data_IF_032931514039
#
_entry.id   IF_032931514039
#
_cell.length_a   1.000
_cell.length_b   1.000
_cell.length_c   1.000
_cell.angle_alpha   90.00
_cell.angle_beta   90.00
_cell.angle_gamma   90.00
#
_symmetry.space_group_name_H-M   'P 1'
#
loop_
_entity.id
_entity.type
_entity.pdbx_description
1 polymer ?
#
# COMPACT_ATOMS: atom_id res chain seq x y z
N UNK A 1 -14.37 -5.89 -4.36
CA UNK A 1 -14.44 -4.34 -3.66
C UNK A 1 -14.15 -5.19 -2.24
N UNK A 2 -14.38 -5.77 -1.28
CA UNK A 2 -13.74 -6.54 -0.37
C UNK A 2 -12.24 -7.32 -0.17
N UNK A 3 -12.52 -7.77 -1.71
CA UNK A 3 -11.38 -8.70 -1.81
C UNK A 3 -10.26 -7.86 -2.13
N UNK A 4 -10.11 -6.66 -2.62
CA UNK A 4 -8.90 -5.52 -3.13
C UNK A 4 -8.74 -5.12 -1.64
N UNK A 5 -9.66 -4.70 -1.05
CA UNK A 5 -9.23 -4.22 0.50
C UNK A 5 -8.56 -5.33 1.88
N UNK A 6 -9.17 -6.38 1.47
CA UNK A 6 -8.91 -7.35 2.14
C UNK A 6 -7.36 -7.90 1.34
N UNK A 7 -6.94 -7.84 0.56
CA UNK A 7 -5.78 -8.12 0.29
C UNK A 7 -4.63 -7.34 0.10
N UNK A 8 -5.03 -6.20 -0.08
CA UNK A 8 -4.05 -5.14 0.91
C UNK A 8 -4.12 -5.10 2.20
N UNK A 9 -4.79 -5.62 3.49
CA UNK A 9 -4.49 -6.15 4.61
C UNK A 9 -4.04 -6.92 4.69
N UNK A 10 -4.14 -7.97 4.28
CA UNK A 10 -3.21 -9.12 4.36
C UNK A 10 -1.65 -8.66 3.74
N UNK A 11 -1.59 -8.26 3.00
CA UNK A 11 -0.62 -7.42 1.92
C UNK A 11 0.46 -6.58 3.44
N UNK A 12 -0.23 -6.00 4.01
CA UNK A 12 0.21 -5.13 5.27
C UNK A 12 0.77 -5.59 6.09
N UNK A 13 -0.03 -6.96 6.62
CA UNK A 13 -0.17 -8.13 7.86
C UNK A 13 1.53 -8.53 7.40
N UNK A 14 1.37 -9.20 6.10
CA UNK A 14 2.37 -10.03 5.19
C UNK A 14 3.71 -9.32 5.90
N UNK A 15 4.05 -8.13 5.52
CA UNK A 15 5.21 -6.91 5.15
C UNK A 15 5.09 -6.95 6.64
N UNK A 16 4.43 -6.90 8.05
CA UNK A 16 5.17 -6.53 9.15
C UNK A 16 6.34 -7.67 9.98
N UNK A 17 5.97 -8.80 9.08
CA UNK A 17 6.67 -9.94 9.73
C UNK A 17 8.23 -10.14 9.43
N UNK A 18 8.48 -9.54 8.30
CA UNK A 18 9.50 -8.90 7.26
C UNK A 18 10.81 -8.41 8.17
N UNK A 19 12.38 -8.78 8.73
CA UNK A 19 12.99 -8.28 9.21
C UNK A 19 14.35 -7.84 7.75
N UNK A 20 14.99 -7.23 7.59
CA UNK A 20 15.68 -6.30 7.28
C UNK A 20 17.63 -6.39 7.77
N UNK A 21 18.36 -6.93 7.24
CA UNK A 21 19.80 -6.58 7.32
C UNK A 21 20.40 -5.23 6.85
N UNK A 22 21.42 -5.16 7.17
CA UNK A 22 21.81 -4.42 6.91
C UNK A 22 22.25 -4.00 5.20
N UNK A 23 22.42 -3.06 4.23
CA UNK A 23 21.89 -2.07 4.45
C UNK A 23 21.16 -0.94 5.05
N UNK A 24 19.94 -1.71 4.72
CA UNK A 24 18.55 -1.35 5.57
C UNK A 24 18.79 -0.69 6.44
N UNK A 25 18.67 0.30 7.12
CA UNK A 25 18.72 1.39 8.41
C UNK A 25 16.98 1.98 9.24
N UNK A 26 16.06 1.84 7.54
CA UNK A 26 15.21 2.53 8.09
C UNK A 26 13.83 1.59 7.12
N UNK A 27 12.58 1.30 7.77
CA UNK A 27 11.84 0.76 6.70
C UNK A 27 10.58 1.61 6.94
N UNK A 28 9.85 2.26 5.94
CA UNK A 28 8.56 2.87 6.36
C UNK A 28 7.51 1.84 5.81
N UNK A 29 6.41 1.44 6.86
CA UNK A 29 5.30 0.31 6.55
C UNK A 29 4.34 1.57 6.48
N UNK A 30 4.51 2.09 5.29
CA UNK A 30 3.79 2.87 5.20
C UNK A 30 2.21 2.82 4.81
N UNK A 31 1.48 1.34 4.62
CA UNK A 31 0.28 1.22 5.11
C UNK A 31 -0.14 1.03 6.61
N UNK A 32 0.64 1.22 7.33
CA UNK A 32 0.55 1.03 8.38
C UNK A 32 -0.50 2.30 9.17
N UNK A 33 0.88 3.68 8.21
CA UNK A 33 0.32 4.77 9.33
C UNK A 33 -0.62 5.87 8.30
N UNK A 34 -0.28 5.10 7.23
CA UNK A 34 -1.75 6.01 6.04
C UNK A 34 -2.88 4.85 5.40
N UNK A 35 -3.08 4.10 6.35
CA UNK A 35 -3.99 3.43 6.09
C UNK A 35 -5.55 4.00 5.89
N UNK A 36 -5.83 4.96 6.49
CA UNK A 36 -7.29 5.27 6.28
C UNK A 36 -7.74 5.81 5.43
N UNK A 37 -5.90 6.58 4.54
CA UNK A 37 -6.17 7.39 3.31
C UNK A 37 -6.44 5.99 1.74
N UNK A 38 -5.49 5.20 1.88
CA UNK A 38 -5.52 4.21 1.08
C UNK A 38 -6.46 3.48 0.87
N UNK A 39 -7.19 3.39 2.30
CA UNK A 39 -8.44 2.79 2.04
C UNK A 39 -9.60 3.39 1.64
N UNK A 40 -9.59 4.51 1.48
CA UNK A 40 -10.64 5.42 0.72
C UNK A 40 -10.37 5.36 -0.50
N UNK A 41 -9.20 5.64 -1.08
CA UNK A 41 -8.58 5.65 -1.96
C UNK A 41 -9.39 4.16 -2.75
N UNK A 42 -8.83 2.82 -2.63
CA UNK A 42 -9.24 1.90 -3.17
C UNK A 42 -11.15 1.59 -2.66
N UNK A 43 -11.15 2.39 -1.85
CA UNK A 43 -12.98 1.74 -2.17
C UNK A 43 -13.78 3.18 -3.14
N UNK A 44 -12.89 4.94 -3.08
CA UNK A 44 -13.44 5.21 -4.46
C UNK A 44 -13.18 4.58 -5.91
N UNK A 45 -11.97 4.04 -6.17
CA UNK A 45 -11.64 4.02 -7.42
C UNK A 45 -11.17 3.06 -8.06
N UNK A 46 -10.95 2.10 -6.82
CA UNK A 46 -10.67 0.56 -7.17
C UNK A 46 -11.89 -0.44 -7.66
N UNK A 47 -12.97 0.36 -7.67
CA UNK A 47 -14.68 -0.58 -7.69
C UNK A 47 -14.49 -0.94 -9.34
N UNK A 48 -15.27 -1.87 -9.52
CA UNK A 48 -15.28 -2.35 -11.01
C UNK A 48 -14.05 -3.39 -11.55
N UNK A 49 -14.72 -4.13 -12.77
CA UNK A 49 -13.35 -4.52 -13.45
C UNK A 49 -12.98 -3.37 -14.15
N UNK A 50 -11.54 -3.22 -14.18
CA UNK A 50 -10.59 -2.50 -14.82
C UNK A 50 -9.74 -3.26 -16.34
N UNK A 51 -9.74 -2.57 -17.65
CA UNK A 51 -9.21 -3.67 -18.34
C UNK A 51 -7.84 -3.23 -18.69
N UNK A 52 -6.76 -2.06 -17.78
CA UNK A 52 -5.74 -1.91 -17.62
C UNK A 52 -5.05 -1.29 -16.08
N UNK A 53 -4.06 -1.91 -15.86
CA UNK A 53 -3.47 -1.76 -14.30
C UNK A 53 -1.99 -1.25 -14.63
N UNK A 54 -2.03 0.13 -14.06
CA UNK A 54 -0.78 0.74 -14.10
C UNK A 54 0.18 0.52 -12.78
N UNK A 55 1.31 -0.01 -12.87
CA UNK A 55 2.25 -1.06 -11.55
C UNK A 55 3.45 -0.40 -11.18
N UNK A 56 3.44 1.06 -10.51
CA UNK A 56 4.62 1.39 -10.40
C UNK A 56 5.30 0.41 -9.44
N UNK A 57 6.54 0.93 -8.77
CA UNK A 57 7.62 0.29 -8.24
C UNK A 57 7.35 0.17 -6.37
N UNK A 58 7.37 1.15 -5.67
CA UNK A 58 7.19 1.42 -4.14
C UNK A 58 6.78 2.46 -3.38
N UNK A 59 6.64 3.19 -2.92
CA UNK A 59 6.04 4.18 -2.24
C UNK A 59 7.65 5.02 -2.53
N UNK A 60 6.96 6.51 -3.28
CA UNK A 60 8.12 7.47 -3.32
C UNK A 60 7.87 8.56 -1.85
N UNK A 61 9.03 8.85 -1.55
CA UNK A 61 9.41 9.80 -0.54
C UNK A 61 8.15 11.17 0.30
N UNK A 62 7.90 11.51 -1.16
CA UNK A 62 6.93 12.95 -0.90
C UNK A 62 5.58 12.62 -1.80
N UNK A 63 5.44 11.46 -2.14
CA UNK A 63 3.86 10.41 -2.67
C UNK A 63 3.56 10.27 -1.82
N UNK A 64 3.20 8.67 -2.07
CA UNK A 64 2.58 7.57 -1.57
C UNK A 64 2.87 7.43 -0.17
N UNK A 65 4.36 7.60 0.71
CA UNK A 65 4.57 7.52 1.97
C UNK A 65 4.20 8.90 2.27
N UNK A 66 3.46 10.17 1.95
CA UNK A 66 3.03 10.80 3.01
C UNK A 66 1.14 10.49 2.72
N UNK A 67 0.84 10.42 1.69
CA UNK A 67 -0.70 10.36 1.04
C UNK A 67 -1.16 8.75 1.09
N UNK A 68 -0.71 8.00 1.34
CA UNK A 68 -1.37 6.41 0.93
C UNK A 68 -1.62 5.98 -0.17
N UNK A 69 -1.73 6.96 -1.38
CA UNK A 69 -2.27 6.79 -2.76
C UNK A 69 -1.02 6.97 -3.48
N UNK A 70 -1.10 5.66 -4.52
CA UNK A 70 0.21 5.26 -5.59
C UNK A 70 0.31 6.31 -6.80
#
# INVERSE_FOLDING_TARGET
MKELIASAERLAEDLRELEFSPPVAHVYRTLDYTWEAHRKYLQRFGKGKKQVVFLGMNPGPFGMAQTGVP
#
